data_IF_057660576243
#
_entry.id   IF_057660576243
#
_cell.length_a   1.000
_cell.length_b   1.000
_cell.length_c   1.000
_cell.angle_alpha   90.00
_cell.angle_beta   90.00
_cell.angle_gamma   90.00
#
_symmetry.space_group_name_H-M   'P 1'
#
loop_
_entity.id
_entity.type
_entity.pdbx_description
1 polymer ?
#
# COMPACT_ATOMS: atom_id res chain seq x y z
N UNK A 1 -38.05 -1.19 3.66
CA UNK A 1 -38.25 0.10 3.27
C UNK A 1 -37.85 1.05 4.24
N UNK A 2 -36.96 1.10 5.35
CA UNK A 2 -36.61 1.66 6.45
C UNK A 2 -35.02 1.51 6.00
N UNK A 3 -34.20 0.20 5.02
CA UNK A 3 -33.17 -0.12 5.18
C UNK A 3 -32.58 0.32 3.68
N UNK A 4 -33.66 1.29 2.86
CA UNK A 4 -33.52 1.63 1.69
C UNK A 4 -32.56 2.56 1.45
N UNK A 5 -32.52 3.98 2.29
CA UNK A 5 -31.83 5.13 2.35
C UNK A 5 -30.81 4.92 3.32
N UNK A 6 -30.29 3.95 3.94
CA UNK A 6 -29.55 4.22 4.51
C UNK A 6 -28.41 2.85 3.47
N UNK A 7 -28.68 1.93 2.82
CA UNK A 7 -28.03 1.42 2.19
C UNK A 7 -27.74 2.28 0.71
N UNK A 8 -28.30 3.12 0.20
CA UNK A 8 -27.99 4.41 -0.38
C UNK A 8 -26.73 5.11 -0.50
N UNK A 9 -27.44 5.57 0.57
CA UNK A 9 -26.27 6.72 1.23
C UNK A 9 -25.10 6.12 1.72
N UNK A 10 -24.58 4.76 2.20
CA UNK A 10 -23.45 3.85 2.32
C UNK A 10 -22.99 3.46 1.06
N UNK A 11 -23.56 3.65 0.06
CA UNK A 11 -23.57 3.07 -1.55
C UNK A 11 -22.70 4.65 -1.91
N UNK A 12 -23.11 5.56 -2.15
CA UNK A 12 -22.52 6.88 -2.35
C UNK A 12 -21.29 7.22 -1.45
N UNK A 13 -21.25 6.54 -0.21
CA UNK A 13 -20.28 6.99 0.75
C UNK A 13 -19.17 6.01 0.39
N UNK A 14 -19.34 4.98 -0.09
CA UNK A 14 -19.12 3.81 -0.38
C UNK A 14 -17.97 4.21 -1.84
N UNK A 15 -18.50 4.54 -2.64
CA UNK A 15 -18.20 5.01 -3.94
C UNK A 15 -16.89 6.15 -3.68
N UNK A 16 -16.62 6.96 -2.63
CA UNK A 16 -15.48 7.88 -2.52
C UNK A 16 -14.51 7.10 -1.55
N UNK A 17 -15.46 6.34 -0.93
CA UNK A 17 -14.51 5.66 -0.10
C UNK A 17 -13.32 4.58 -0.69
N UNK A 18 -13.76 4.03 -1.76
CA UNK A 18 -13.42 3.36 -2.47
C UNK A 18 -11.84 3.86 -2.97
N UNK A 19 -11.71 5.18 -3.72
CA UNK A 19 -10.58 5.66 -3.99
C UNK A 19 -9.63 6.51 -2.99
N UNK A 20 -10.64 6.83 -1.50
CA UNK A 20 -9.54 7.29 -0.64
C UNK A 20 -8.76 6.12 0.02
N UNK A 21 -9.39 4.76 0.67
CA UNK A 21 -8.84 3.60 0.92
C UNK A 21 -7.43 3.13 -0.05
N UNK A 22 -7.52 3.74 -1.00
CA UNK A 22 -6.75 3.34 -2.03
C UNK A 22 -5.66 4.09 -1.97
N UNK A 23 -5.78 5.40 -1.67
CA UNK A 23 -4.89 6.48 -1.78
C UNK A 23 -3.83 6.20 -0.10
N UNK A 24 -4.27 5.95 0.48
CA UNK A 24 -4.02 5.79 1.83
C UNK A 24 -3.29 4.78 1.71
N UNK A 25 -3.18 3.55 1.22
CA UNK A 25 -2.83 2.00 1.10
C UNK A 25 -1.44 2.18 -0.06
N UNK A 26 -1.85 3.24 -1.03
CA UNK A 26 -0.48 3.69 -1.36
C UNK A 26 0.52 4.07 -0.70
N UNK A 27 -0.27 5.56 -0.22
CA UNK A 27 1.00 6.10 0.98
C UNK A 27 1.74 5.08 2.50
N UNK A 28 0.96 4.46 2.72
CA UNK A 28 1.36 3.64 3.32
C UNK A 28 2.56 2.44 2.98
N UNK A 29 2.01 1.88 1.70
CA UNK A 29 3.06 1.21 1.29
C UNK A 29 4.49 2.09 0.92
N UNK A 30 4.20 3.21 0.76
CA UNK A 30 5.37 4.01 0.42
C UNK A 30 5.99 4.63 1.62
N UNK A 31 5.36 4.88 2.90
CA UNK A 31 5.80 4.75 3.58
C UNK A 31 6.58 3.67 4.85
N UNK A 32 5.91 2.45 4.67
CA UNK A 32 6.15 1.47 4.67
C UNK A 32 8.03 0.98 4.35
N UNK A 33 8.15 1.29 2.75
CA UNK A 33 9.12 0.91 2.53
C UNK A 33 10.43 1.88 3.15
N UNK A 34 9.76 3.36 3.35
CA UNK A 34 10.70 4.17 3.92
C UNK A 34 11.54 4.06 5.52
N UNK A 35 10.29 3.43 5.95
CA UNK A 35 10.32 2.78 7.23
C UNK A 35 10.92 1.86 8.06
N UNK A 36 11.05 1.41 6.62
CA UNK A 36 11.79 -0.81 6.74
C UNK A 36 13.55 -0.03 6.51
N UNK A 37 13.29 1.02 5.60
CA UNK A 37 15.01 1.13 5.44
C UNK A 37 15.69 2.09 6.55
N UNK A 38 14.78 3.19 7.20
CA UNK A 38 15.26 3.73 8.72
C UNK A 38 15.42 2.67 9.84
N UNK A 39 14.25 1.70 9.86
CA UNK A 39 15.01 0.43 10.78
C UNK A 39 15.58 -0.88 10.62
N UNK A 40 16.18 -0.87 9.52
CA UNK A 40 17.44 -1.93 8.98
C UNK A 40 18.75 -0.80 9.46
N UNK A 41 18.83 0.53 8.77
CA UNK A 41 19.91 1.43 9.40
C UNK A 41 19.88 1.26 10.99
N UNK A 42 19.13 0.94 11.90
CA UNK A 42 18.67 1.34 13.16
C UNK A 42 19.36 0.37 13.32
N UNK A 43 18.79 -1.02 13.01
CA UNK A 43 19.09 -2.93 13.26
C UNK A 43 20.84 -2.56 13.04
N UNK A 44 21.32 -2.11 12.20
CA UNK A 44 22.85 -2.36 11.78
C UNK A 44 23.69 -1.57 13.04
N UNK A 45 23.31 -0.15 13.44
CA UNK A 45 23.80 0.37 14.33
C UNK A 45 23.63 -0.14 15.90
N UNK A 46 22.37 -0.60 16.46
CA UNK A 46 22.10 -1.47 17.11
C UNK A 46 23.25 -2.83 17.58
N UNK A 47 22.98 -3.71 16.29
CA UNK A 47 24.02 -4.76 16.62
C UNK A 47 25.32 -4.85 16.39
N UNK A 48 25.99 -3.74 15.71
CA UNK A 48 26.85 -3.62 15.41
C UNK A 48 27.76 -2.78 16.90
N UNK A 49 27.14 -2.86 17.85
CA UNK A 49 27.18 -2.09 19.06
C UNK A 49 28.13 -1.30 19.33
N UNK A 50 27.64 0.05 18.64
CA UNK A 50 28.88 0.83 18.42
C UNK A 50 30.09 0.69 18.06
N UNK A 51 30.64 -0.40 17.25
CA UNK A 51 31.90 -0.76 16.74
C UNK A 51 32.40 -1.59 17.14
N UNK A 52 32.08 -2.24 18.41
CA UNK A 52 33.02 -3.10 18.98
C UNK A 52 32.68 -4.92 18.72
N UNK A 53 31.81 -4.87 17.65
CA UNK A 53 31.61 -6.62 16.91
C UNK A 53 31.45 -6.42 15.15
N UNK A 54 32.76 -5.10 14.60
CA UNK A 54 32.53 -5.31 12.83
C UNK A 54 32.03 -6.30 11.90
N UNK A 55 32.62 -7.82 12.40
CA UNK A 55 31.78 -8.80 11.83
C UNK A 55 30.60 -9.15 11.49
N UNK A 56 29.84 -9.04 12.94
CA UNK A 56 28.69 -9.55 13.04
C UNK A 56 27.84 -8.13 12.57
N UNK A 57 27.86 -7.17 12.42
CA UNK A 57 26.98 -5.96 12.21
C UNK A 57 27.20 -5.94 10.37
N UNK A 58 28.43 -6.51 10.25
CA UNK A 58 28.42 -6.49 8.88
C UNK A 58 27.73 -7.30 8.13
N UNK A 59 28.03 -8.61 8.50
CA UNK A 59 26.99 -10.14 8.03
C UNK A 59 25.36 -9.83 8.72
N UNK A 60 24.70 -9.20 9.44
CA UNK A 60 22.94 -8.93 9.62
C UNK A 60 22.93 -7.57 8.83
N UNK A 61 23.45 -6.79 8.33
CA UNK A 61 23.23 -5.60 7.82
C UNK A 61 23.26 -5.92 6.34
N UNK A 62 23.96 -7.14 5.77
CA UNK A 62 23.67 -7.13 4.19
C UNK A 62 22.75 -8.12 4.48
N UNK A 63 22.34 -9.10 5.37
CA UNK A 63 21.20 -9.70 4.85
C UNK A 63 19.58 -8.91 5.30
N UNK A 64 19.91 -7.79 5.92
CA UNK A 64 18.70 -6.80 6.27
C UNK A 64 18.42 -6.25 5.03
N UNK A 65 19.50 -5.29 4.18
CA UNK A 65 19.27 -4.83 3.20
C UNK A 65 18.76 -5.72 1.30
N UNK A 66 19.10 -6.91 1.49
CA UNK A 66 18.75 -7.74 0.77
C UNK A 66 16.81 -8.18 0.98
N UNK A 67 16.91 -8.61 2.16
CA UNK A 67 15.19 -8.69 2.61
C UNK A 67 14.40 -7.17 2.21
N UNK A 68 14.78 -6.16 2.54
CA UNK A 68 14.34 -5.22 2.07
C UNK A 68 14.39 -4.60 1.04
N UNK A 69 15.16 -5.41 -0.06
CA UNK A 69 14.88 -5.05 -1.23
C UNK A 69 13.98 -5.70 -1.92
N UNK A 70 13.54 -6.79 -1.90
CA UNK A 70 12.79 -7.80 -2.05
C UNK A 70 11.13 -7.33 -2.01
N UNK A 71 11.20 -6.73 -0.25
CA UNK A 71 9.89 -6.76 0.21
C UNK A 71 9.16 -5.37 -0.83
N UNK A 72 10.18 -4.17 -0.77
CA UNK A 72 10.55 -3.40 -1.88
C UNK A 72 9.68 -3.03 -2.97
N UNK A 73 10.68 -4.30 -3.37
CA UNK A 73 9.98 -5.08 -5.17
C UNK A 73 8.62 -5.24 -4.70
N UNK A 74 8.36 -6.38 -3.90
CA UNK A 74 7.20 -6.47 -3.76
C UNK A 74 5.71 -5.56 -3.60
N UNK A 75 6.13 -4.23 -2.78
CA UNK A 75 5.32 -2.95 -2.37
C UNK A 75 5.43 -2.17 -3.90
N UNK A 76 6.23 -2.36 -4.74
CA UNK A 76 5.76 -1.80 -6.08
C UNK A 76 4.94 -2.49 -6.99
N UNK A 77 5.02 -3.85 -6.73
CA UNK A 77 4.00 -5.02 -7.77
C UNK A 77 2.26 -4.36 -7.12
N UNK A 78 2.69 -4.34 -5.87
CA UNK A 78 0.86 -4.38 -5.32
C UNK A 78 0.54 -2.69 -5.60
N UNK A 79 1.47 -1.40 -5.51
CA UNK A 79 1.05 -0.26 -5.96
C UNK A 79 0.48 -0.30 -7.27
N UNK A 80 1.21 -0.96 -8.56
CA UNK A 80 0.62 -0.93 -9.69
C UNK A 80 -0.77 -1.75 -10.08
N UNK A 81 -0.82 -2.99 -9.37
CA UNK A 81 -2.25 -3.87 -9.37
C UNK A 81 -3.20 -3.05 -8.54
N UNK A 82 -2.75 -1.77 -7.71
CA UNK A 82 -4.17 -1.15 -7.22
C UNK A 82 -4.41 0.31 -7.59
N UNK A 83 -3.47 1.01 -9.07
CA UNK A 83 -3.89 1.42 -9.68
C UNK A 83 -4.79 1.09 -10.50
N UNK A 84 -4.25 -0.32 -11.05
CA UNK A 84 -4.97 -0.79 -12.21
C UNK A 84 -6.64 -1.09 -11.43
N UNK A 85 -6.84 -1.68 -10.81
CA UNK A 85 -8.29 -2.07 -10.20
C UNK A 85 -9.00 -0.38 -9.47
N UNK A 86 -8.42 0.52 -9.47
CA UNK A 86 -8.93 1.55 -9.30
C UNK A 86 -9.43 2.18 -11.03
N UNK A 87 -8.58 1.90 -11.67
CA UNK A 87 -8.79 2.36 -13.08
C UNK A 87 -10.03 1.24 -13.59
N UNK A 88 -10.18 -0.13 -13.51
CA UNK A 88 -10.93 -0.98 -13.77
C UNK A 88 -12.68 -0.87 -12.84
N UNK A 89 -12.58 -0.22 -11.80
CA UNK A 89 -13.27 0.01 -10.85
C UNK A 89 -14.25 0.98 -11.49
N UNK A 90 -13.47 2.29 -11.75
CA UNK A 90 -13.98 3.62 -12.60
C UNK A 90 -14.25 3.23 -14.31
N UNK A 91 -13.82 2.36 -14.74
CA UNK A 91 -14.76 1.68 -16.06
C UNK A 91 -15.69 1.21 -15.76
N UNK A 92 -16.04 0.12 -14.82
CA UNK A 92 -16.90 -0.46 -14.46
C UNK A 92 -18.62 0.21 -14.24
N UNK A 93 -17.72 1.53 -13.62
CA UNK A 93 -19.45 2.53 -12.72
C UNK A 93 -19.33 3.52 -14.21
N UNK A 94 -18.81 3.79 -15.25
CA UNK A 94 -18.69 4.72 -16.15
C UNK A 94 -19.61 3.44 -17.32
N UNK A 95 -19.51 2.33 -17.12
CA UNK A 95 -19.77 1.55 -18.05
C UNK A 95 -21.56 1.46 -17.70
N UNK A 96 -21.21 1.19 -16.38
CA UNK A 96 -23.50 0.98 -15.50
C UNK A 96 -23.88 2.18 -15.84
N UNK A 97 -23.21 3.48 -15.97
CA UNK A 97 -23.86 4.71 -15.85
C UNK A 97 -24.65 5.10 -17.11
N UNK A 98 -23.48 4.16 -18.32
CA UNK A 98 -23.81 4.20 -19.99
C UNK A 98 -25.13 3.52 -20.25
N UNK A 99 -25.34 2.44 -19.42
CA UNK A 99 -26.68 1.67 -19.36
C UNK A 99 -28.08 1.96 -18.96
N UNK A 100 -27.81 2.97 -18.14
CA UNK A 100 -29.03 3.69 -17.47
C UNK A 100 -29.55 4.86 -18.36
N UNK A 101 -28.83 5.03 -19.37
CA UNK A 101 -29.32 6.60 -20.27
C UNK A 101 -30.13 6.30 -21.40
N UNK A 102 -30.99 4.71 -21.57
CA UNK A 102 -31.88 4.02 -22.44
C UNK A 102 -32.80 3.57 -22.02
N UNK A 103 -33.37 4.09 -20.78
CA UNK A 103 -34.77 3.85 -20.42
C UNK A 103 -35.61 4.80 -20.22
#
# INVERSE_FOLDING_TARGET
VPLLPIITLIEIIGVFLKPLILAIRLFANITAGHITILAFMSLIFIMGKNGEAPVVGWGTGVVSVILSIIVTFLELLVAFLQAFIFTLLSATYFAAATEEAHH
#
